data_IF_814608888634
#
_entry.id   IF_814608888634
#
_cell.length_a   1.000
_cell.length_b   1.000
_cell.length_c   1.000
_cell.angle_alpha   90.00
_cell.angle_beta   90.00
_cell.angle_gamma   90.00
#
_symmetry.space_group_name_H-M   'P 1'
#
loop_
_entity.id
_entity.type
_entity.pdbx_description
1 polymer ?
#
# COMPACT_ATOMS: atom_id res chain seq x y z
N UNK A 1 46.10 6.04 -2.59
CA UNK A 1 46.26 7.26 -2.45
C UNK A 1 45.82 8.36 -1.47
N UNK A 2 46.28 8.19 -0.12
CA UNK A 2 47.03 9.59 0.23
C UNK A 2 46.53 10.71 0.17
N UNK A 3 46.41 11.56 1.22
CA UNK A 3 46.76 11.79 2.55
C UNK A 3 46.07 13.17 2.85
N UNK A 4 45.63 13.43 4.70
CA UNK A 4 45.53 15.20 5.06
C UNK A 4 44.70 14.47 6.08
N UNK A 5 44.88 14.38 7.57
CA UNK A 5 45.63 15.24 8.85
C UNK A 5 45.54 16.60 8.43
N UNK A 6 45.02 17.39 9.88
CA UNK A 6 45.34 17.01 11.39
C UNK A 6 44.62 18.63 11.61
N UNK A 7 43.96 18.88 12.93
CA UNK A 7 43.81 19.89 13.94
C UNK A 7 42.93 20.68 13.94
N UNK A 8 42.09 20.91 14.53
CA UNK A 8 42.24 21.70 16.01
C UNK A 8 41.71 21.21 17.07
N UNK A 9 42.12 21.42 18.56
CA UNK A 9 41.86 20.92 19.60
C UNK A 9 41.51 22.46 20.68
N UNK A 10 41.04 22.40 21.75
CA UNK A 10 40.60 23.28 22.70
C UNK A 10 39.53 23.67 22.50
N UNK A 11 38.38 24.18 23.45
CA UNK A 11 38.68 24.38 25.31
C UNK A 11 37.50 23.48 25.91
N UNK A 12 38.01 23.40 27.33
CA UNK A 12 37.53 22.62 28.55
C UNK A 12 36.65 24.21 29.17
N UNK A 13 35.49 24.30 29.51
CA UNK A 13 35.36 24.83 31.27
C UNK A 13 34.48 23.87 31.70
N UNK A 14 34.75 23.80 33.03
CA UNK A 14 33.69 23.21 34.25
C UNK A 14 33.19 24.33 34.94
N UNK A 15 32.86 23.21 36.04
CA UNK A 15 31.90 23.86 37.58
C UNK A 15 30.42 25.08 37.11
N UNK A 16 29.37 24.73 38.04
CA UNK A 16 29.48 23.72 39.00
C UNK A 16 27.81 23.09 39.85
N UNK A 17 28.02 22.43 40.12
CA UNK A 17 26.72 21.73 41.15
C UNK A 17 26.50 22.61 42.52
N UNK A 18 25.45 22.68 42.33
CA UNK A 18 24.62 23.42 43.96
C UNK A 18 23.89 22.69 44.63
N UNK A 19 23.65 22.17 45.23
CA UNK A 19 22.13 21.09 45.91
C UNK A 19 21.98 22.61 47.06
N UNK A 20 20.88 22.40 47.52
CA UNK A 20 20.09 21.99 48.08
C UNK A 20 18.41 22.33 48.23
N UNK A 21 17.24 21.40 48.58
CA UNK A 21 15.96 21.96 49.09
C UNK A 21 16.03 22.39 50.45
N UNK A 22 14.78 22.22 51.06
CA UNK A 22 13.04 22.56 50.82
C UNK A 22 12.66 23.57 51.50
N UNK A 23 11.31 23.75 51.95
CA UNK A 23 10.21 23.67 52.65
C UNK A 23 8.79 24.32 52.19
N UNK A 24 8.23 23.54 52.78
CA UNK A 24 6.77 23.40 53.02
C UNK A 24 6.04 24.69 52.89
N UNK A 25 4.80 24.32 52.47
CA UNK A 25 3.48 24.59 53.07
C UNK A 25 2.05 24.70 52.40
N UNK A 26 1.41 23.74 52.94
CA UNK A 26 -0.21 23.70 53.04
C UNK A 26 -1.48 24.08 51.46
N UNK A 27 -1.74 23.28 50.82
CA UNK A 27 -2.99 22.77 51.06
C UNK A 27 -3.69 24.20 51.24
N UNK A 28 -4.85 24.47 50.31
CA UNK A 28 -6.36 24.14 50.48
C UNK A 28 -7.11 25.08 49.28
N UNK A 29 -8.16 23.43 49.28
CA UNK A 29 -9.65 23.54 48.80
C UNK A 29 -9.92 24.65 47.75
N UNK A 30 -10.21 23.55 46.90
CA UNK A 30 -11.36 23.45 45.52
C UNK A 30 -12.84 24.38 46.04
N UNK A 31 -13.89 25.18 45.65
CA UNK A 31 -14.42 25.05 44.75
C UNK A 31 -14.74 26.37 43.77
N UNK A 32 -15.21 25.78 42.36
CA UNK A 32 -16.02 26.81 41.18
C UNK A 32 -17.40 27.48 41.85
N UNK A 33 -17.73 28.32 41.76
CA UNK A 33 -19.27 28.43 40.79
C UNK A 33 -19.69 28.85 39.47
N UNK A 34 -19.86 28.69 38.85
CA UNK A 34 -21.12 28.94 37.85
C UNK A 34 -21.76 30.18 38.21
N UNK A 35 -22.23 31.04 37.20
CA UNK A 35 -23.22 32.27 37.18
C UNK A 35 -23.03 33.27 36.88
N UNK A 36 -23.22 33.94 35.45
CA UNK A 36 -24.49 34.12 35.04
C UNK A 36 -24.88 35.85 35.54
N UNK A 37 -24.42 36.80 34.30
CA UNK A 37 -25.07 38.13 34.88
C UNK A 37 -25.31 38.62 33.51
N UNK A 38 -26.35 38.93 32.74
CA UNK A 38 -27.32 39.37 32.82
C UNK A 38 -26.96 40.93 32.46
N UNK A 39 -26.93 41.50 31.83
CA UNK A 39 -27.63 43.35 31.87
C UNK A 39 -28.28 42.71 30.97
N UNK A 40 -29.41 43.59 31.03
CA UNK A 40 -30.27 43.79 29.87
C UNK A 40 -29.92 45.49 29.72
N UNK A 41 -29.46 45.57 28.39
CA UNK A 41 -30.47 46.98 27.75
C UNK A 41 -31.76 46.90 26.82
N UNK A 42 -33.06 47.82 27.02
CA UNK A 42 -33.51 47.77 26.42
C UNK A 42 -33.71 48.52 25.17
N UNK A 43 -33.19 48.63 24.06
CA UNK A 43 -34.26 49.45 22.97
C UNK A 43 -34.99 48.78 21.73
N UNK A 44 -36.02 49.08 22.60
CA UNK A 44 -37.09 49.03 21.66
C UNK A 44 -36.71 49.91 20.20
N UNK A 45 -37.26 49.38 18.52
CA UNK A 45 -37.59 49.79 17.31
C UNK A 45 -37.54 48.87 16.92
N UNK A 46 -39.43 48.41 16.56
CA UNK A 46 -39.98 48.01 15.62
C UNK A 46 -39.67 48.16 14.00
N UNK A 47 -38.59 47.09 13.47
CA UNK A 47 -38.93 46.80 12.13
C UNK A 47 -38.93 45.52 11.72
N UNK A 48 -40.62 44.50 11.56
CA UNK A 48 -40.45 43.56 11.18
C UNK A 48 -39.68 42.79 10.67
N UNK A 49 -38.26 41.52 11.08
CA UNK A 49 -37.83 40.83 10.65
C UNK A 49 -38.93 39.77 10.18
N UNK A 50 -40.05 39.34 9.41
CA UNK A 50 -40.16 38.19 9.31
C UNK A 50 -39.37 37.34 8.35
N UNK A 51 -38.08 37.06 9.29
CA UNK A 51 -37.16 35.74 8.58
C UNK A 51 -37.25 34.73 9.94
N UNK A 52 -38.30 33.92 10.12
CA UNK A 52 -37.89 32.68 10.21
C UNK A 52 -36.58 32.18 10.32
N UNK A 53 -35.76 31.33 10.98
CA UNK A 53 -34.47 31.16 10.70
C UNK A 53 -34.65 29.87 10.39
N UNK A 54 -34.41 30.07 8.47
CA UNK A 54 -34.62 28.45 8.19
C UNK A 54 -33.42 27.50 9.08
N UNK A 55 -34.66 26.81 9.61
CA UNK A 55 -34.56 25.54 10.29
C UNK A 55 -33.54 24.80 9.46
N UNK A 56 -31.82 25.03 9.97
CA UNK A 56 -30.94 24.01 9.08
C UNK A 56 -31.16 22.66 9.31
N UNK A 57 -32.10 22.78 8.07
CA UNK A 57 -32.09 21.01 7.76
C UNK A 57 -30.53 20.79 7.93
N UNK A 58 -30.16 20.11 8.82
CA UNK A 58 -29.00 18.70 8.64
C UNK A 58 -28.96 18.42 6.90
N UNK A 59 -28.25 18.84 6.10
CA UNK A 59 -28.09 18.34 4.91
C UNK A 59 -27.54 17.18 4.87
N UNK A 60 -28.91 16.02 4.51
CA UNK A 60 -28.06 14.93 4.59
C UNK A 60 -26.33 14.52 3.54
N UNK A 61 -25.79 14.31 3.84
CA UNK A 61 -24.28 14.15 3.35
C UNK A 61 -24.87 13.53 1.81
N UNK A 62 -24.58 14.28 0.93
CA UNK A 62 -25.12 13.62 -0.51
C UNK A 62 -24.11 12.27 -0.46
N UNK A 63 -24.39 11.50 -1.13
CA UNK A 63 -23.71 9.82 -1.24
C UNK A 63 -22.64 10.44 -1.99
N UNK A 64 -21.50 10.08 -2.02
CA UNK A 64 -20.08 10.33 -2.59
C UNK A 64 -19.32 9.04 -2.50
N UNK A 65 -19.47 8.88 -4.19
CA UNK A 65 -18.05 7.59 -4.66
C UNK A 65 -16.87 7.78 -3.94
N UNK A 66 -16.29 8.68 -3.02
CA UNK A 66 -15.22 9.00 -1.92
C UNK A 66 -15.74 8.18 -0.59
N UNK A 67 -16.85 8.18 -0.25
CA UNK A 67 -16.91 8.07 1.26
C UNK A 67 -17.91 6.71 1.43
N UNK A 68 -18.43 6.80 0.37
CA UNK A 68 -19.18 5.13 -0.34
C UNK A 68 -18.25 4.11 -0.08
N UNK A 69 -18.56 3.04 0.95
CA UNK A 69 -18.03 1.59 0.90
C UNK A 69 -18.24 0.68 -0.59
N UNK A 70 -17.12 0.32 -1.19
CA UNK A 70 -17.44 -0.62 -2.21
C UNK A 70 -17.84 -1.91 -2.05
N UNK A 71 -18.37 -2.72 -0.79
CA UNK A 71 -18.98 -3.53 -0.60
C UNK A 71 -20.34 -3.12 0.61
N UNK A 72 -21.13 -2.75 -0.04
CA UNK A 72 -22.62 -2.46 0.75
C UNK A 72 -23.21 -4.37 1.75
N UNK A 73 -23.40 -4.57 0.87
CA UNK A 73 -23.93 -6.30 0.79
C UNK A 73 -23.18 -7.20 2.04
N UNK A 74 -22.07 -7.08 2.45
CA UNK A 74 -21.12 -7.66 2.86
C UNK A 74 -20.81 -7.58 4.05
N UNK A 75 -20.63 -8.25 5.41
CA UNK A 75 -20.21 -7.66 6.42
C UNK A 75 -18.47 -7.51 6.16
N UNK A 76 -18.27 -6.38 6.67
CA UNK A 76 -16.96 -5.60 6.77
C UNK A 76 -16.10 -6.54 7.67
N UNK A 77 -14.81 -6.39 6.94
CA UNK A 77 -13.64 -7.53 7.82
C UNK A 77 -13.14 -6.46 8.45
N UNK A 78 -12.55 -6.20 9.80
CA UNK A 78 -12.08 -4.89 10.21
C UNK A 78 -10.37 -4.54 10.17
N UNK A 79 -9.88 -6.34 10.18
CA UNK A 79 -8.65 -5.97 9.76
C UNK A 79 -8.12 -5.54 8.35
N UNK A 80 -8.67 -5.86 7.40
CA UNK A 80 -8.36 -5.63 5.88
C UNK A 80 -8.76 -3.89 5.77
N UNK A 81 -9.89 -3.36 6.53
CA UNK A 81 -10.21 -2.16 6.46
C UNK A 81 -9.08 -1.17 7.21
N UNK A 82 -8.36 -1.52 8.62
CA UNK A 82 -7.45 -1.08 9.37
C UNK A 82 -6.13 -1.13 8.62
N UNK A 83 -5.57 -2.00 7.55
CA UNK A 83 -4.20 -2.03 6.67
C UNK A 83 -4.64 -0.98 5.81
N UNK A 84 -5.55 -0.69 4.95
CA UNK A 84 -6.08 0.92 4.44
C UNK A 84 -5.71 1.99 4.82
N UNK A 85 -6.78 1.93 6.12
CA UNK A 85 -6.05 3.20 7.41
C UNK A 85 -5.17 3.47 7.62
N UNK A 86 -3.82 2.40 7.88
CA UNK A 86 -2.59 2.67 8.14
C UNK A 86 -1.91 2.77 7.19
N UNK A 87 -1.98 2.46 6.07
CA UNK A 87 -1.13 2.87 4.50
C UNK A 87 -1.91 4.70 4.38
N UNK A 88 -2.85 4.87 4.86
CA UNK A 88 -3.44 6.08 4.46
C UNK A 88 -2.50 7.19 5.74
N UNK A 89 -1.95 6.71 6.63
CA UNK A 89 -1.42 7.41 7.71
C UNK A 89 -0.08 7.41 7.66
N UNK A 90 1.12 6.51 7.10
CA UNK A 90 2.09 6.34 6.64
C UNK A 90 2.15 6.77 5.35
N UNK A 91 1.68 7.05 4.56
CA UNK A 91 1.49 7.50 2.99
C UNK A 91 2.55 8.59 2.52
N UNK A 92 2.73 9.58 3.97
CA UNK A 92 3.67 10.62 3.89
C UNK A 92 4.98 10.16 3.99
N UNK A 93 4.82 9.35 4.56
CA UNK A 93 6.32 8.25 5.15
C UNK A 93 6.86 7.75 3.85
N UNK A 94 5.64 7.14 3.64
CA UNK A 94 6.49 5.99 2.10
C UNK A 94 6.86 6.94 1.21
N UNK A 95 6.06 7.97 0.77
CA UNK A 95 6.28 8.76 -0.52
C UNK A 95 7.70 9.44 -0.15
N UNK A 96 7.83 10.32 1.08
CA UNK A 96 9.14 10.96 1.04
C UNK A 96 10.37 10.21 1.09
N UNK A 97 10.08 8.96 1.81
CA UNK A 97 11.35 8.22 1.19
C UNK A 97 11.25 7.84 0.20
N UNK A 98 10.11 7.21 -0.91
CA UNK A 98 10.45 7.27 -2.18
C UNK A 98 11.43 7.99 -3.13
N UNK A 99 10.93 9.37 -2.74
CA UNK A 99 11.23 10.27 -3.22
C UNK A 99 12.57 10.88 -2.76
N UNK A 100 13.34 10.55 -1.56
CA UNK A 100 14.18 11.64 -1.31
C UNK A 100 15.72 10.53 -1.43
N UNK A 101 15.46 9.00 -1.60
CA UNK A 101 16.11 8.06 -1.99
C UNK A 101 16.56 8.31 -3.65
N UNK A 102 15.90 9.31 -4.28
CA UNK A 102 16.18 9.44 -5.45
C UNK A 102 16.85 10.96 -5.75
N UNK A 103 17.03 11.68 -4.83
CA UNK A 103 17.90 12.70 -4.72
C UNK A 103 19.34 12.31 -4.22
N UNK A 104 20.19 13.42 -4.34
CA UNK A 104 21.44 13.04 -4.52
C UNK A 104 21.60 13.60 -3.15
N UNK A 105 22.32 12.71 -1.97
CA UNK A 105 22.33 13.46 -0.37
C UNK A 105 20.91 12.69 0.51
N UNK A 106 20.06 12.88 -0.03
CA UNK A 106 18.54 12.82 0.40
C UNK A 106 18.14 13.65 1.09
N UNK A 107 19.04 14.71 0.51
CA UNK A 107 17.74 15.91 0.97
C UNK A 107 17.12 16.74 0.40
N UNK A 108 16.01 17.85 0.68
CA UNK A 108 15.15 18.47 0.12
C UNK A 108 15.24 19.86 0.87
N UNK A 109 15.00 20.79 0.08
CA UNK A 109 14.70 22.09 0.75
C UNK A 109 13.10 22.19 0.98
N UNK A 110 12.83 22.93 2.46
CA UNK A 110 11.41 22.75 2.67
C UNK A 110 10.75 24.27 1.76
N UNK A 111 11.39 25.08 1.25
CA UNK A 111 10.68 25.61 0.47
C UNK A 111 9.71 24.73 -0.56
N UNK A 112 10.75 23.63 -1.39
CA UNK A 112 10.32 23.14 -2.43
C UNK A 112 9.15 22.04 -2.12
N UNK A 113 10.06 21.60 -1.06
CA UNK A 113 9.02 20.33 -0.17
C UNK A 113 7.39 21.21 0.07
N UNK A 114 7.33 22.17 0.33
CA UNK A 114 5.78 22.87 0.61
C UNK A 114 4.87 22.42 -0.68
N UNK A 115 5.80 22.94 -2.07
CA UNK A 115 5.25 22.65 -3.50
C UNK A 115 4.71 21.11 -3.74
N UNK A 116 5.77 19.96 -4.09
CA UNK A 116 5.97 18.59 -3.71
C UNK A 116 4.95 18.01 -3.30
N UNK A 117 3.12 18.39 -2.87
CA UNK A 117 2.97 17.47 -1.61
C UNK A 117 2.16 16.44 -2.75
N UNK A 118 1.69 16.30 -3.70
CA UNK A 118 1.78 14.86 -5.02
C UNK A 118 2.81 14.18 -4.54
N UNK A 119 3.81 14.32 -4.57
CA UNK A 119 5.29 13.48 -4.69
C UNK A 119 5.11 13.26 -2.63
N UNK A 120 5.53 13.86 -2.17
CA UNK A 120 5.49 13.57 -1.25
C UNK A 120 4.46 13.02 0.32
N UNK A 121 2.95 13.16 -0.46
CA UNK A 121 1.72 12.41 -0.36
C UNK A 121 1.62 12.94 0.83
N UNK A 122 1.27 14.36 1.42
CA UNK A 122 0.43 15.17 2.06
C UNK A 122 -0.48 15.78 1.92
N UNK A 123 -1.48 16.08 2.14
CA UNK A 123 -2.99 17.02 1.84
C UNK A 123 -2.19 18.70 1.68
N UNK A 124 -2.90 18.94 0.07
CA UNK A 124 -2.68 19.89 -0.25
C UNK A 124 -3.09 21.44 0.42
N UNK A 125 -1.88 22.05 0.58
CA UNK A 125 -2.51 23.16 1.86
C UNK A 125 -2.04 23.17 3.37
N UNK A 126 -1.38 22.26 3.43
CA UNK A 126 -0.98 22.04 4.69
C UNK A 126 0.29 22.05 4.51
N UNK A 127 0.97 22.58 5.78
CA UNK A 127 2.46 22.58 5.80
C UNK A 127 3.36 21.23 6.08
N UNK A 128 4.27 21.10 5.52
CA UNK A 128 5.04 20.01 4.91
C UNK A 128 5.98 19.66 6.82
N UNK A 129 6.34 20.85 7.66
CA UNK A 129 6.82 21.05 9.02
C UNK A 129 6.44 20.23 10.08
N UNK A 130 4.33 19.82 9.82
CA UNK A 130 3.66 19.61 10.87
C UNK A 130 3.86 17.86 10.44
N UNK A 131 3.89 17.25 9.54
CA UNK A 131 4.00 16.09 8.82
C UNK A 131 5.69 15.63 9.42
N UNK A 132 6.72 16.26 9.22
CA UNK A 132 7.97 16.01 9.79
C UNK A 132 7.90 15.95 11.22
N UNK A 133 7.53 17.00 11.57
CA UNK A 133 7.49 16.59 13.10
C UNK A 133 6.95 15.16 13.90
N UNK A 134 6.51 14.61 13.18
CA UNK A 134 5.28 13.66 13.58
C UNK A 134 6.24 12.13 13.30
N UNK A 135 7.46 12.39 12.69
CA UNK A 135 8.94 11.51 12.54
C UNK A 135 9.85 11.77 12.89
N UNK A 136 9.84 12.19 13.93
CA UNK A 136 11.85 13.11 14.31
C UNK A 136 12.25 12.18 14.31
N UNK A 137 12.43 11.07 14.61
CA UNK A 137 13.63 10.01 14.51
C UNK A 137 13.94 9.61 12.76
N UNK A 138 12.61 9.87 12.25
CA UNK A 138 13.13 10.09 10.75
C UNK A 138 14.20 11.08 10.11
N UNK A 139 13.48 11.62 10.17
CA UNK A 139 13.59 13.03 9.15
C UNK A 139 14.37 14.17 10.28
N UNK A 140 15.72 14.40 9.79
CA UNK A 140 16.01 15.63 10.62
C UNK A 140 16.02 17.23 9.71
N UNK A 141 15.72 18.16 10.53
CA UNK A 141 15.79 19.40 9.84
C UNK A 141 16.63 19.95 10.23
N UNK A 142 17.91 21.04 9.50
CA UNK A 142 18.70 21.51 9.45
C UNK A 142 18.32 23.14 9.09
N UNK A 143 19.43 24.00 9.57
CA UNK A 143 19.90 25.18 8.80
C UNK A 143 20.59 25.14 7.95
N UNK A 144 21.06 25.34 6.86
CA UNK A 144 22.08 25.52 5.63
C UNK A 144 22.50 26.34 5.65
N UNK A 145 24.05 26.94 5.29
CA UNK A 145 24.84 28.09 5.20
C UNK A 145 23.86 29.14 4.56
N UNK A 146 23.01 28.93 3.33
CA UNK A 146 22.24 29.08 2.80
C UNK A 146 21.41 30.47 3.30
N UNK A 147 20.90 30.51 4.82
CA UNK A 147 20.04 30.69 5.59
C UNK A 147 18.90 29.77 5.46
N UNK A 148 18.51 29.08 4.78
CA UNK A 148 17.08 28.27 4.24
C UNK A 148 17.59 26.97 4.99
N UNK A 149 16.08 26.54 4.94
CA UNK A 149 15.82 25.09 6.32
C UNK A 149 16.06 24.02 5.05
N UNK A 150 16.38 22.58 5.44
CA UNK A 150 16.51 21.66 4.54
C UNK A 150 15.70 20.76 5.49
N UNK A 151 15.81 19.36 4.96
CA UNK A 151 15.30 18.20 5.34
C UNK A 151 15.55 17.43 4.91
N UNK A 152 16.10 16.27 5.46
CA UNK A 152 16.38 14.88 4.96
C UNK A 152 16.90 13.53 5.69
N UNK A 153 17.07 12.80 5.49
CA UNK A 153 17.36 11.12 6.36
C UNK A 153 17.91 11.74 7.65
N UNK A 154 17.49 11.02 8.88
CA UNK A 154 18.44 11.10 10.11
C UNK A 154 19.21 9.57 9.96
N UNK A 155 20.55 9.78 10.61
CA UNK A 155 21.97 8.86 10.62
C UNK A 155 21.13 7.31 10.73
N UNK A 156 19.72 7.42 11.88
CA UNK A 156 18.83 6.19 11.73
C UNK A 156 18.35 5.77 10.57
N UNK A 157 17.86 6.68 9.89
CA UNK A 157 16.89 6.51 8.65
C UNK A 157 18.12 5.78 7.62
N UNK A 158 19.27 6.71 7.24
CA UNK A 158 20.39 6.11 6.84
C UNK A 158 20.89 4.51 6.91
N UNK A 159 20.77 4.22 7.56
CA UNK A 159 21.29 2.52 8.47
C UNK A 159 20.11 1.61 7.85
N UNK A 160 18.73 2.36 7.88
CA UNK A 160 17.64 1.30 7.48
C UNK A 160 17.71 1.45 6.03
N UNK A 161 18.02 2.57 5.36
CA UNK A 161 18.11 2.46 3.88
C UNK A 161 19.35 1.25 3.40
N UNK A 162 20.43 1.35 4.10
CA UNK A 162 21.09 0.50 3.50
C UNK A 162 20.75 -1.19 3.82
N UNK A 163 20.30 -0.95 5.24
CA UNK A 163 19.39 -2.62 5.92
C UNK A 163 18.59 -2.77 4.50
N UNK A 164 17.56 -1.85 3.72
CA UNK A 164 16.46 -2.18 3.18
C UNK A 164 17.26 -2.75 1.80
N UNK A 165 18.68 -1.80 1.41
CA UNK A 165 19.42 -2.12 0.17
C UNK A 165 19.86 -3.40 0.23
N UNK A 166 20.01 -4.30 1.50
CA UNK A 166 21.37 -5.24 1.46
C UNK A 166 19.61 -6.71 1.36
N UNK A 167 18.35 -6.37 1.54
CA UNK A 167 17.28 -7.14 1.39
C UNK A 167 16.93 -7.70 -0.07
N UNK A 168 16.92 -6.10 -0.70
CA UNK A 168 17.01 -6.36 -2.34
C UNK A 168 18.16 -7.07 -2.80
N UNK A 169 19.18 -6.95 -2.31
CA UNK A 169 20.20 -7.95 -3.25
C UNK A 169 20.54 -9.46 -2.95
N UNK A 170 19.63 -9.70 -1.71
CA UNK A 170 19.36 -11.09 -1.02
C UNK A 170 18.50 -11.77 -1.58
N UNK A 171 17.36 -11.05 -2.19
CA UNK A 171 16.32 -11.58 -2.59
C UNK A 171 15.99 -11.28 -4.19
N UNK A 172 16.95 -10.38 -4.77
CA UNK A 172 16.97 -10.62 -6.39
C UNK A 172 16.70 -11.93 -6.96
N UNK A 173 16.89 -12.69 -6.50
CA UNK A 173 16.52 -14.19 -7.49
C UNK A 173 15.19 -14.32 -7.47
N UNK A 174 14.09 -14.48 -6.18
CA UNK A 174 12.92 -13.98 -6.29
C UNK A 174 11.70 -13.34 -6.72
N UNK A 175 12.71 -12.13 -6.70
CA UNK A 175 11.82 -10.88 -7.63
C UNK A 175 12.40 -11.09 -9.14
N UNK A 176 13.45 -11.60 -9.76
CA UNK A 176 13.46 -12.01 -11.18
C UNK A 176 12.70 -12.98 -11.10
N UNK A 177 12.02 -14.11 -10.73
CA UNK A 177 11.33 -15.18 -10.74
C UNK A 177 9.73 -14.10 -10.63
N UNK A 178 9.58 -13.38 -9.75
CA UNK A 178 7.92 -12.79 -10.03
C UNK A 178 7.83 -12.08 -11.00
N UNK A 179 8.83 -11.65 -11.68
CA UNK A 179 8.73 -10.71 -13.18
C UNK A 179 8.68 -11.43 -14.01
N UNK A 180 9.27 -12.67 -14.31
CA UNK A 180 9.12 -13.82 -14.95
C UNK A 180 7.83 -14.29 -15.15
N UNK A 181 7.17 -14.78 -14.03
CA UNK A 181 6.16 -15.29 -13.94
C UNK A 181 4.98 -14.16 -14.10
N UNK A 182 5.28 -13.12 -13.86
CA UNK A 182 4.30 -11.53 -14.41
C UNK A 182 4.44 -11.51 -15.90
N UNK A 183 5.49 -11.81 -16.42
CA UNK A 183 5.70 -11.77 -17.96
C UNK A 183 4.59 -13.26 -18.54
N UNK A 184 5.35 -14.23 -18.28
CA UNK A 184 4.38 -15.46 -18.32
C UNK A 184 2.82 -15.60 -18.41
N UNK A 185 2.09 -14.79 -17.79
CA UNK A 185 1.10 -14.60 -17.46
C UNK A 185 0.26 -13.35 -18.92
N UNK A 186 1.07 -12.65 -19.14
CA UNK A 186 1.23 -11.57 -20.10
C UNK A 186 1.20 -11.78 -21.48
N UNK A 187 0.27 -11.03 -21.98
CA UNK A 187 -0.62 -11.27 -23.60
C UNK A 187 1.02 -11.17 -24.39
N UNK A 188 1.31 -11.77 -24.95
CA UNK A 188 2.84 -11.82 -26.17
C UNK A 188 3.75 -11.99 -25.24
N UNK A 189 3.68 -11.78 -23.51
CA UNK A 189 4.62 -12.42 -22.83
C UNK A 189 6.18 -10.85 -22.88
N UNK A 190 4.97 -9.96 -23.46
CA UNK A 190 5.79 -8.43 -23.05
C UNK A 190 4.94 -7.90 -21.78
N UNK A 191 5.97 -6.92 -21.55
CA UNK A 191 5.52 -5.62 -20.72
C UNK A 191 6.08 -4.35 -20.68
N UNK A 192 5.37 -3.24 -20.98
CA UNK A 192 6.06 -1.92 -20.60
C UNK A 192 7.00 -1.76 -19.34
N UNK A 193 8.42 -1.30 -19.30
CA UNK A 193 9.00 -0.92 -18.32
C UNK A 193 8.76 -0.38 -17.11
N UNK A 194 8.35 1.05 -17.79
CA UNK A 194 6.74 2.21 -17.37
C UNK A 194 5.88 1.24 -16.25
N UNK A 195 5.17 0.49 -16.50
CA UNK A 195 4.29 -0.03 -15.85
C UNK A 195 4.97 -0.99 -14.43
N UNK A 196 5.94 -2.05 -14.73
CA UNK A 196 6.07 -2.42 -13.98
C UNK A 196 6.81 -1.95 -12.72
N UNK A 197 7.46 -0.65 -13.26
CA UNK A 197 8.55 0.91 -12.37
C UNK A 197 6.77 1.32 -11.69
N UNK A 198 6.04 1.93 -12.21
CA UNK A 198 4.91 2.44 -11.62
C UNK A 198 4.59 1.13 -10.45
N UNK A 199 4.31 -0.06 -10.43
CA UNK A 199 4.00 -1.01 -9.40
C UNK A 199 4.91 -1.97 -8.95
N UNK A 200 6.36 -1.09 -8.73
CA UNK A 200 7.42 -2.05 -8.51
C UNK A 200 7.58 -2.88 -7.06
N UNK A 201 6.82 -1.30 -6.34
CA UNK A 201 6.53 -1.72 -4.59
C UNK A 201 5.25 -2.86 -3.97
N UNK A 202 4.89 -3.10 -5.07
CA UNK A 202 3.54 -4.06 -4.98
C UNK A 202 4.56 -5.26 -4.94
N UNK A 203 5.97 -5.59 -5.82
CA UNK A 203 6.46 -6.66 -6.30
C UNK A 203 7.70 -7.00 -5.21
N UNK A 204 7.84 -5.95 -4.50
CA UNK A 204 9.16 -5.65 -4.10
C UNK A 204 10.66 -5.29 -4.56
N UNK A 205 9.98 -5.13 -5.81
CA UNK A 205 11.28 -4.81 -7.00
C UNK A 205 12.09 -3.14 -6.48
N UNK A 206 13.32 -3.24 -6.53
CA UNK A 206 14.20 -2.06 -6.47
C UNK A 206 14.16 -1.49 -7.16
N UNK A 207 14.39 -0.02 -7.27
CA UNK A 207 14.72 1.12 -8.09
C UNK A 207 15.65 0.99 -9.56
N UNK A 208 16.63 0.01 -8.85
CA UNK A 208 17.37 -0.42 -9.98
C UNK A 208 17.30 -1.25 -10.60
N UNK A 209 15.68 -1.82 -10.70
CA UNK A 209 16.06 -2.98 -11.31
C UNK A 209 16.03 -3.25 -12.90
N UNK A 210 15.34 -1.98 -13.63
CA UNK A 210 16.17 -1.41 -14.59
C UNK A 210 17.56 -2.04 -15.31
N UNK A 211 18.24 -1.69 -14.59
CA UNK A 211 19.69 -1.99 -14.24
C UNK A 211 20.23 -3.54 -14.26
N UNK A 212 19.05 -4.16 -13.29
CA UNK A 212 19.44 -5.83 -12.90
C UNK A 212 19.13 -6.53 -14.18
N UNK A 213 18.22 -6.00 -14.45
CA UNK A 213 17.40 -7.08 -15.73
C UNK A 213 18.39 -7.08 -16.87
N UNK A 214 19.75 -6.41 -16.78
CA UNK A 214 20.70 -6.66 -18.12
C UNK A 214 21.30 -7.66 -17.23
N UNK A 215 21.67 -7.93 -16.46
CA UNK A 215 22.34 -8.84 -15.85
C UNK A 215 21.70 -10.56 -16.09
N UNK A 216 20.53 -10.66 -16.53
CA UNK A 216 19.92 -11.95 -17.22
C UNK A 216 19.27 -11.54 -18.41
N UNK A 217 20.39 -12.14 -19.47
CA UNK A 217 19.94 -11.92 -20.53
C UNK A 217 19.32 -13.15 -21.22
N UNK A 218 19.30 -14.17 -20.82
CA UNK A 218 18.93 -15.49 -20.72
C UNK A 218 17.12 -15.25 -20.44
N UNK A 219 16.59 -14.58 -19.54
CA UNK A 219 15.22 -14.71 -19.24
C UNK A 219 14.86 -13.30 -20.15
N UNK A 220 15.05 -12.03 -20.13
CA UNK A 220 15.00 -10.71 -20.27
C UNK A 220 15.31 -10.33 -21.58
N UNK A 221 14.86 -9.71 -22.53
CA UNK A 221 15.19 -8.91 -23.55
C UNK A 221 14.59 -7.47 -23.62
N UNK A 222 15.34 -6.51 -23.65
CA UNK A 222 14.21 -4.79 -24.12
C UNK A 222 14.34 -4.86 -25.14
N UNK A 223 13.25 -4.40 -25.40
CA UNK A 223 12.85 -3.86 -26.98
C UNK A 223 12.70 -2.53 -26.58
N UNK A 224 13.02 -1.69 -27.54
CA UNK A 224 12.47 -0.12 -27.97
C UNK A 224 11.11 -0.12 -29.05
N UNK A 225 10.43 0.29 -28.91
CA UNK A 225 9.21 0.63 -30.08
C UNK A 225 9.56 1.55 -30.57
N UNK A 226 9.08 1.51 -31.46
CA UNK A 226 9.06 2.69 -32.66
C UNK A 226 8.32 4.54 -31.69
N UNK A 227 7.68 4.04 -30.88
CA UNK A 227 7.11 5.13 -29.67
C UNK A 227 7.94 5.60 -28.91
N UNK A 228 9.65 5.05 -28.98
CA UNK A 228 10.43 5.55 -28.05
C UNK A 228 10.43 4.42 -26.39
N UNK A 229 9.10 3.67 -26.22
CA UNK A 229 8.76 2.58 -25.04
C UNK A 229 9.57 1.74 -24.43
N UNK A 230 10.05 1.34 -23.78
CA UNK A 230 10.95 -0.01 -23.39
C UNK A 230 10.13 -0.64 -22.98
N UNK A 231 9.98 -1.98 -23.61
CA UNK A 231 9.20 -3.22 -23.48
C UNK A 231 10.24 -4.27 -23.12
N UNK A 232 9.93 -4.88 -21.63
CA UNK A 232 10.50 -5.80 -21.46
C UNK A 232 9.85 -7.49 -21.80
N UNK A 233 10.49 -8.06 -22.76
CA UNK A 233 9.97 -9.42 -23.13
C UNK A 233 11.01 -10.81 -22.39
N UNK A 234 10.06 -11.44 -22.15
CA UNK A 234 10.54 -12.90 -21.96
C UNK A 234 11.11 -13.85 -22.87
N UNK A 235 12.36 -14.04 -22.94
CA UNK A 235 13.38 -15.27 -23.50
C UNK A 235 12.82 -16.49 -23.65
N UNK A 236 13.10 -16.81 -22.48
CA UNK A 236 12.99 -18.33 -22.14
C UNK A 236 11.85 -18.21 -21.47
N UNK A 237 11.10 -19.44 -21.81
CA UNK A 237 9.90 -19.92 -20.68
C UNK A 237 10.45 -20.93 -20.35
N UNK A 238 9.84 -20.87 -19.10
CA UNK A 238 10.12 -21.90 -17.68
C UNK A 238 8.90 -22.66 -17.45
N UNK A 239 8.49 -23.65 -17.69
CA UNK A 239 7.70 -24.77 -17.12
C UNK A 239 7.65 -25.26 -15.93
N UNK A 240 9.05 -24.84 -15.30
CA UNK A 240 9.05 -25.16 -13.80
C UNK A 240 8.55 -23.92 -13.08
N UNK A 241 8.28 -22.75 -13.49
CA UNK A 241 8.06 -21.35 -13.13
C UNK A 241 6.00 -21.41 -13.59
N UNK A 242 6.02 -21.73 -14.72
CA UNK A 242 4.31 -22.35 -15.41
C UNK A 242 3.22 -22.75 -14.56
N UNK A 243 3.28 -23.02 -12.78
CA UNK A 243 2.95 -23.67 -12.28
C UNK A 243 2.18 -22.57 -11.36
N UNK A 244 0.80 -22.16 -11.11
CA UNK A 244 -0.03 -21.16 -10.47
C UNK A 244 0.15 -21.56 -9.15
N UNK A 245 -0.28 -21.29 -8.16
CA UNK A 245 -0.48 -21.09 -6.55
C UNK A 245 -2.09 -22.51 -6.66
N UNK A 246 -2.83 -22.16 -7.37
CA UNK A 246 -4.15 -22.72 -7.27
C UNK A 246 -3.56 -24.28 -7.72
N UNK A 247 -2.70 -24.34 -8.78
CA UNK A 247 -2.56 -25.43 -9.13
C UNK A 247 -1.73 -26.63 -8.37
N UNK A 248 -0.83 -25.75 -7.71
CA UNK A 248 -0.24 -26.38 -6.78
C UNK A 248 -1.20 -26.70 -4.97
N UNK A 249 -1.60 -25.70 -4.81
CA UNK A 249 -2.78 -26.17 -3.62
C UNK A 249 -3.75 -27.27 -3.94
N UNK A 250 -4.04 -27.33 -5.28
CA UNK A 250 -5.04 -29.02 -5.73
C UNK A 250 -4.55 -29.38 -5.91
N UNK A 251 -3.20 -30.16 -5.93
CA UNK A 251 -2.54 -30.93 -5.35
C UNK A 251 -2.14 -31.86 -3.93
N UNK A 252 -2.43 -30.23 -3.22
CA UNK A 252 -2.23 -30.50 -1.51
C UNK A 252 -3.55 -30.67 -0.83
N UNK A 253 -4.55 -29.87 -1.28
CA UNK A 253 -6.24 -30.43 -1.12
C UNK A 253 -6.97 -29.79 -1.90
N UNK A 254 -7.68 -30.78 -2.73
CA UNK A 254 -8.55 -30.33 -3.76
C UNK A 254 -10.09 -30.04 -3.19
N UNK A 255 -9.91 -30.29 -2.33
CA UNK A 255 -11.47 -29.86 -1.64
C UNK A 255 -11.55 -28.43 -1.15
N UNK A 256 -10.40 -28.22 -0.91
CA UNK A 256 -9.84 -26.20 -0.57
C UNK A 256 -10.32 -25.59 -1.82
N UNK A 257 -9.47 -26.12 -2.95
CA UNK A 257 -9.37 -25.69 -4.17
C UNK A 257 -10.84 -25.21 -4.67
N UNK A 258 -11.24 -26.76 -4.64
CA UNK A 258 -12.89 -26.72 -5.49
C UNK A 258 -13.80 -25.81 -4.75
N UNK A 259 -13.73 -25.64 -3.45
CA UNK A 259 -14.62 -24.55 -2.95
C UNK A 259 -14.31 -22.78 -2.50
N UNK A 260 -12.97 -22.56 -2.94
CA UNK A 260 -12.44 -21.73 -3.51
C UNK A 260 -13.26 -20.35 -4.55
N UNK A 261 -13.62 -21.17 -5.62
CA UNK A 261 -14.14 -20.39 -6.72
C UNK A 261 -15.36 -20.86 -6.80
N UNK A 262 -17.01 -20.01 -6.90
CA UNK A 262 -18.31 -20.69 -6.99
C UNK A 262 -18.69 -20.00 -8.87
N UNK A 263 -18.91 -20.76 -9.74
CA UNK A 263 -19.29 -20.38 -10.72
C UNK A 263 -20.90 -20.90 -10.97
N UNK A 264 -21.83 -20.08 -10.38
CA UNK A 264 -23.02 -20.93 -10.86
C UNK A 264 -23.95 -20.18 -12.18
N UNK A 265 -24.45 -21.76 -12.27
CA UNK A 265 -25.65 -21.75 -13.42
C UNK A 265 -26.13 -20.87 -13.08
N UNK A 266 -26.54 -19.77 -14.42
CA UNK A 266 -27.48 -18.87 -14.53
C UNK A 266 -28.98 -18.85 -14.06
N UNK A 267 -29.69 -20.33 -14.95
CA UNK A 267 -30.87 -20.93 -14.54
C UNK A 267 -31.10 -21.74 -13.29
N UNK A 268 -30.26 -21.78 -12.12
CA UNK A 268 -30.09 -22.60 -11.31
C UNK A 268 -31.94 -22.82 -10.46
N UNK A 269 -32.17 -21.89 -10.38
CA UNK A 269 -33.83 -20.92 -9.91
C UNK A 269 -34.94 -21.62 -10.32
N UNK A 270 -34.62 -21.36 -11.58
CA UNK A 270 -35.53 -21.71 -12.62
C UNK A 270 -35.95 -22.91 -13.02
N UNK A 271 -35.22 -24.18 -12.76
CA UNK A 271 -34.84 -25.49 -13.00
C UNK A 271 -35.20 -26.18 -11.84
N UNK A 272 -35.57 -25.57 -10.37
CA UNK A 272 -36.17 -25.95 -9.28
C UNK A 272 -35.23 -27.55 -8.56
N UNK A 273 -33.55 -26.91 -9.43
CA UNK A 273 -32.58 -28.31 -8.91
C UNK A 273 -33.09 -28.36 -6.80
N UNK A 274 -32.50 -29.63 -6.75
CA UNK A 274 -32.21 -29.85 -4.93
C UNK A 274 -30.39 -29.76 -5.04
N UNK A 275 -30.58 -29.63 -3.74
CA UNK A 275 -29.02 -28.48 -3.19
C UNK A 275 -28.01 -29.19 -3.97
N UNK A 276 -28.19 -30.84 -3.74
CA UNK A 276 -26.97 -31.24 -4.08
C UNK A 276 -26.89 -31.24 -5.70
N UNK A 277 -27.69 -31.53 -6.28
CA UNK A 277 -27.76 -31.36 -7.49
C UNK A 277 -27.05 -29.90 -8.40
N UNK A 278 -27.65 -29.49 -7.32
CA UNK A 278 -26.99 -27.23 -7.98
C UNK A 278 -25.54 -27.45 -6.99
N UNK A 279 -24.97 -28.08 -6.42
CA UNK A 279 -23.98 -28.60 -5.88
C UNK A 279 -22.99 -29.12 -7.11
N UNK A 280 -23.75 -30.23 -7.82
CA UNK A 280 -22.97 -30.78 -8.52
C UNK A 280 -22.52 -29.79 -10.28
N UNK A 281 -23.81 -29.38 -10.32
CA UNK A 281 -23.71 -28.55 -12.04
C UNK A 281 -22.51 -27.31 -11.14
N UNK A 282 -22.70 -26.74 -10.01
CA UNK A 282 -21.81 -25.57 -9.82
C UNK A 282 -20.27 -26.17 -10.09
N UNK A 283 -20.16 -27.25 -9.47
CA UNK A 283 -18.80 -28.08 -9.56
C UNK A 283 -18.23 -28.42 -11.19
N UNK A 284 -19.53 -28.81 -11.85
CA UNK A 284 -19.23 -29.24 -13.17
C UNK A 284 -18.65 -27.63 -13.82
N UNK A 285 -19.99 -26.46 -13.36
CA UNK A 285 -19.28 -24.96 -13.73
C UNK A 285 -18.00 -24.74 -13.47
N UNK A 286 -17.14 -24.81 -12.16
CA UNK A 286 -15.88 -24.77 -11.87
C UNK A 286 -14.88 -25.16 -12.31
N UNK A 287 -14.95 -26.18 -12.64
CA UNK A 287 -13.95 -27.12 -13.57
C UNK A 287 -13.80 -27.57 -14.75
N UNK A 288 -13.06 -27.54 -15.14
CA UNK A 288 -11.26 -27.32 -15.07
C UNK A 288 -11.22 -25.81 -14.32
N UNK A 289 -10.16 -25.82 -13.48
CA UNK A 289 -9.86 -24.27 -13.56
C UNK A 289 -8.86 -24.09 -14.71
N UNK A 290 -8.35 -22.87 -15.40
CA UNK A 290 -7.91 -22.52 -16.46
C UNK A 290 -6.59 -22.19 -15.68
N UNK A 291 -5.54 -22.46 -16.37
CA UNK A 291 -4.70 -22.21 -15.59
C UNK A 291 -4.05 -20.78 -16.21
N UNK A 292 -3.11 -19.78 -15.08
CA UNK A 292 -3.15 -18.35 -15.30
C UNK A 292 -1.69 -18.45 -17.14
N UNK A 293 -1.00 -19.11 -16.84
CA UNK A 293 -0.29 -19.39 -17.89
C UNK A 293 -0.50 -19.60 -18.94
N UNK A 294 -1.74 -20.16 -19.82
CA UNK A 294 -2.59 -20.39 -21.03
C UNK A 294 -2.73 -19.20 -21.70
N UNK A 295 -2.77 -19.42 -23.22
CA UNK A 295 -3.03 -18.57 -24.28
C UNK A 295 -4.61 -17.86 -23.43
N UNK A 296 -4.64 -17.22 -22.60
CA UNK A 296 -5.76 -16.28 -22.54
C UNK A 296 -6.25 -15.68 -23.82
N UNK A 297 -5.70 -15.00 -24.58
CA UNK A 297 -6.04 -13.78 -25.69
C UNK A 297 -6.75 -14.75 -26.57
N UNK A 298 -7.01 -15.99 -26.71
CA UNK A 298 -7.56 -16.58 -27.53
C UNK A 298 -9.26 -17.04 -26.65
N UNK A 299 -9.00 -16.66 -25.92
CA UNK A 299 -10.75 -16.94 -25.06
C UNK A 299 -11.88 -15.78 -25.22
N UNK A 300 -12.63 -16.30 -25.76
CA UNK A 300 -14.03 -15.83 -26.34
C UNK A 300 -14.25 -14.73 -24.65
N UNK A 301 -14.66 -13.20 -25.05
CA UNK A 301 -14.22 -12.45 -23.94
C UNK A 301 -15.61 -12.74 -23.35
N UNK A 302 -16.80 -13.57 -23.49
CA UNK A 302 -18.44 -13.70 -23.44
C UNK A 302 -18.52 -14.96 -22.66
N UNK A 303 -17.24 -15.79 -22.53
CA UNK A 303 -17.22 -17.05 -22.22
C UNK A 303 -17.35 -17.27 -20.64
N UNK A 304 -17.69 -18.38 -20.52
CA UNK A 304 -17.26 -18.84 -18.88
C UNK A 304 -15.89 -19.02 -18.29
N UNK A 305 -15.42 -19.52 -19.28
CA UNK A 305 -13.94 -19.96 -19.64
C UNK A 305 -12.96 -18.84 -19.39
N UNK A 306 -13.53 -17.70 -20.36
CA UNK A 306 -12.49 -16.44 -20.05
C UNK A 306 -12.75 -16.16 -18.75
N UNK A 307 -13.74 -15.87 -17.95
CA UNK A 307 -14.15 -15.56 -16.52
C UNK A 307 -13.31 -16.16 -15.72
N UNK A 308 -12.80 -17.72 -15.87
CA UNK A 308 -12.31 -18.37 -14.95
C UNK A 308 -11.41 -18.35 -15.35
N UNK A 309 -10.37 -17.84 -16.32
CA UNK A 309 -8.89 -17.78 -16.17
C UNK A 309 -8.72 -16.27 -16.26
N UNK A 310 -9.47 -14.56 -15.82
CA UNK A 310 -9.52 -14.07 -15.63
C UNK A 310 -9.58 -13.73 -13.88
N UNK A 311 -10.27 -14.51 -13.61
CA UNK A 311 -10.08 -14.98 -12.16
C UNK A 311 -9.00 -15.22 -11.30
N UNK A 312 -8.65 -16.66 -12.06
CA UNK A 312 -7.09 -17.20 -12.12
C UNK A 312 -6.12 -15.99 -12.16
N UNK A 313 -5.95 -15.62 -13.16
CA UNK A 313 -4.78 -14.46 -13.56
C UNK A 313 -5.23 -13.07 -12.78
N UNK A 314 -6.32 -12.85 -11.65
CA UNK A 314 -5.65 -11.45 -10.94
C UNK A 314 -5.75 -12.41 -9.33
N UNK A 315 -5.80 -14.14 -9.52
CA UNK A 315 -5.13 -14.39 -8.22
C UNK A 315 -4.39 -14.84 -7.82
N UNK A 316 -3.20 -15.27 -9.76
CA UNK A 316 -1.72 -15.67 -9.54
C UNK A 316 -0.88 -14.12 -9.29
N UNK A 317 -1.85 -13.06 -9.70
CA UNK A 317 -1.62 -11.68 -9.87
C UNK A 317 -1.27 -11.43 -8.21
N UNK A 318 -2.16 -11.11 -7.55
CA UNK A 318 -2.03 -11.10 -5.99
C UNK A 318 -1.30 -11.89 -5.23
N UNK A 319 -1.06 -12.91 -5.70
CA UNK A 319 0.24 -13.91 -4.77
C UNK A 319 1.54 -13.41 -5.42
N UNK A 320 1.83 -13.08 -6.53
CA UNK A 320 2.80 -12.36 -6.72
C UNK A 320 3.35 -10.90 -5.72
N UNK A 321 2.08 -10.63 -5.55
CA UNK A 321 2.31 -9.61 -4.48
C UNK A 321 2.40 -9.20 -3.20
N UNK A 322 3.59 -8.72 -2.66
CA UNK A 322 4.13 -9.04 -1.40
C UNK A 322 2.78 -8.98 -0.25
N UNK A 323 1.86 -8.45 -0.10
CA UNK A 323 1.08 -8.45 0.86
C UNK A 323 -0.32 -8.91 0.71
N UNK A 324 0.12 -9.96 -0.87
CA UNK A 324 -1.38 -10.70 -1.40
C UNK A 324 -2.82 -9.40 -1.47
N UNK A 325 -2.22 -8.37 -2.00
CA UNK A 325 -3.01 -7.26 -2.32
C UNK A 325 -2.54 -6.36 -3.36
N UNK A 326 -3.76 -5.83 -4.13
CA UNK A 326 -3.65 -5.07 -4.75
C UNK A 326 -4.40 -3.55 -5.01
N UNK A 327 -4.49 -2.65 -5.21
CA UNK A 327 -5.20 -1.32 -5.45
C UNK A 327 -5.70 -1.40 -6.98
N UNK A 328 -6.79 -1.29 -7.33
CA UNK A 328 -7.41 -1.10 -8.74
C UNK A 328 -6.86 -0.46 -9.58
N UNK A 329 -6.16 0.48 -9.14
CA UNK A 329 -5.21 1.19 -9.96
C UNK A 329 -3.84 0.64 -10.37
N UNK A 330 -3.50 -0.27 -9.35
CA UNK A 330 -2.38 -1.08 -9.94
C UNK A 330 -2.72 -1.85 -11.14
N UNK A 331 -4.18 -3.04 -10.67
CA UNK A 331 -4.27 -3.74 -11.76
C UNK A 331 -5.18 -3.38 -12.96
N UNK A 332 -5.71 -1.93 -13.51
CA UNK A 332 -6.16 -1.49 -14.28
C UNK A 332 -5.05 -0.94 -15.01
N UNK A 333 -3.43 -0.43 -14.57
CA UNK A 333 -3.06 -0.83 -15.33
C UNK A 333 -2.07 -1.55 -16.51
N UNK A 334 -2.47 -2.49 -15.93
CA UNK A 334 -1.77 -4.00 -16.74
C UNK A 334 -3.57 -4.56 -17.04
N UNK A 335 -4.36 -3.72 -17.86
CA UNK A 335 -5.68 -4.53 -18.12
C UNK A 335 -5.11 -5.38 -19.67
N UNK A 336 -4.46 -4.33 -19.90
CA UNK A 336 -3.88 -4.66 -21.87
C UNK A 336 -3.15 -6.38 -21.36
N UNK A 337 -2.13 -6.24 -20.88
CA UNK A 337 -1.21 -7.17 -20.78
C UNK A 337 -1.84 -8.78 -20.11
N UNK A 338 -2.76 -8.53 -19.30
CA UNK A 338 -3.34 -9.31 -18.43
C UNK A 338 -5.14 -9.48 -19.33
N UNK A 339 -4.71 -8.80 -20.05
CA UNK A 339 -6.69 -9.28 -21.20
C UNK A 339 -7.53 -9.03 -20.52
N UNK A 340 -7.31 -7.58 -19.02
CA UNK A 340 -8.78 -7.68 -18.23
C UNK A 340 -9.58 -6.78 -19.01
N UNK A 341 -11.05 -6.47 -18.03
CA UNK A 341 -12.37 -6.15 -19.00
C UNK A 341 -12.44 -4.88 -18.09
N UNK A 342 -13.60 -4.54 -18.20
CA UNK A 342 -14.22 -3.36 -17.85
C UNK A 342 -15.37 -4.31 -16.71
N UNK A 343 -15.60 -4.90 -16.85
CA UNK A 343 -16.30 -6.58 -15.98
C UNK A 343 -15.61 -6.79 -14.72
N UNK A 344 -14.04 -6.36 -14.60
CA UNK A 344 -13.04 -7.06 -13.89
C UNK A 344 -13.87 -6.65 -11.95
N UNK A 345 -14.21 -5.81 -11.90
CA UNK A 345 -15.20 -5.28 -10.55
C UNK A 345 -16.22 -6.47 -10.34
N UNK A 346 -17.29 -6.53 -11.29
CA UNK A 346 -18.50 -7.48 -11.15
C UNK A 346 -17.65 -8.89 -11.31
N UNK A 347 -17.05 -9.57 -11.34
CA UNK A 347 -16.26 -10.95 -11.77
C UNK A 347 -15.99 -10.79 -10.10
N UNK A 348 -15.14 -10.08 -9.82
CA UNK A 348 -14.19 -10.42 -8.53
C UNK A 348 -15.48 -10.47 -7.27
N UNK A 349 -16.94 -9.19 -7.46
CA UNK A 349 -18.22 -9.33 -6.63
C UNK A 349 -18.43 -10.70 -6.50
N UNK A 350 -18.83 -11.71 -7.46
CA UNK A 350 -19.40 -12.58 -7.88
C UNK A 350 -17.82 -13.96 -6.85
N UNK A 351 -17.22 -13.79 -6.26
CA UNK A 351 -15.97 -14.56 -5.71
C UNK A 351 -15.79 -14.22 -3.95
N UNK A 352 -16.94 -13.63 -3.37
CA UNK A 352 -16.57 -13.09 -2.12
C UNK A 352 -16.01 -14.37 -1.19
N UNK A 353 -15.90 -15.42 -1.14
CA UNK A 353 -14.71 -16.56 -0.69
C UNK A 353 -13.49 -16.49 -0.80
N UNK A 354 -13.08 -16.13 -2.10
CA UNK A 354 -11.66 -15.43 -2.34
C UNK A 354 -11.18 -14.54 -2.41
N UNK A 355 -11.92 -13.73 -2.58
CA UNK A 355 -11.58 -11.92 -2.93
C UNK A 355 -12.44 -11.76 -1.80
N UNK A 356 -11.57 -10.40 -1.05
CA UNK A 356 -12.30 -8.97 0.00
C UNK A 356 -11.85 -8.02 -0.64
N UNK A 357 -12.94 -7.06 -1.34
CA UNK A 357 -12.40 -5.50 -1.38
C UNK A 357 -12.79 -4.73 -0.67
N UNK A 358 -11.83 -3.91 -0.17
CA UNK A 358 -11.80 -3.17 0.42
C UNK A 358 -11.74 -1.75 0.11
N UNK A 359 -12.15 -0.43 1.15
CA UNK A 359 -12.26 0.66 0.78
C UNK A 359 -13.86 1.54 -0.11
N UNK A 360 -13.56 2.38 -0.72
CA UNK A 360 -14.55 3.36 -1.24
C UNK A 360 -14.81 2.65 -2.73
N UNK A 361 -15.86 2.95 -3.02
CA UNK A 361 -16.18 3.04 -4.31
C UNK A 361 -15.04 3.50 -5.42
N UNK A 362 -14.45 4.73 -4.85
CA UNK A 362 -13.23 5.56 -6.05
C UNK A 362 -11.98 5.03 -6.07
N UNK A 363 -11.59 4.60 -4.72
CA UNK A 363 -10.67 3.58 -4.02
C UNK A 363 -10.47 2.62 -3.18
N UNK A 364 -10.48 1.69 -3.80
CA UNK A 364 -10.50 0.11 -3.47
C UNK A 364 -9.45 -0.57 -3.93
N UNK A 365 -9.30 -1.61 -2.76
CA UNK A 365 -7.96 -2.90 -2.90
C UNK A 365 -8.61 -3.64 -2.76
N UNK A 366 -8.05 -5.22 -3.26
CA UNK A 366 -7.98 -6.28 -3.38
C UNK A 366 -7.23 -7.05 -2.41
N UNK A 367 -8.04 -7.41 -1.70
CA UNK A 367 -7.39 -8.74 -0.65
C UNK A 367 -7.58 -9.97 -0.41
N UNK A 368 -6.81 -11.08 -1.02
CA UNK A 368 -6.58 -12.16 -1.25
C UNK A 368 -6.81 -13.04 0.34
N UNK A 369 -7.83 -13.21 0.53
CA UNK A 369 -8.44 -13.82 1.95
C UNK A 369 -7.86 -15.07 1.98
N UNK A 370 -6.94 -16.16 1.28
CA UNK A 370 -6.39 -17.20 1.30
C UNK A 370 -4.92 -16.76 2.22
N UNK A 371 -4.46 -15.66 1.80
CA UNK A 371 -3.16 -14.93 2.28
C UNK A 371 -3.35 -14.37 3.64
N UNK A 372 -4.16 -14.65 4.50
CA UNK A 372 -4.12 -14.55 5.73
C UNK A 372 -4.97 -15.09 6.79
N UNK A 373 -3.94 -15.24 7.66
CA UNK A 373 -4.76 -15.73 9.18
C UNK A 373 -5.71 -15.26 9.48
N UNK A 374 -6.50 -16.06 10.66
CA UNK A 374 -7.87 -15.13 11.55
C UNK A 374 -7.56 -14.03 12.44
N UNK A 375 -6.27 -14.08 12.43
CA UNK A 375 -5.66 -13.11 13.38
C UNK A 375 -5.77 -11.32 12.08
N UNK A 376 -6.23 -11.61 10.73
CA UNK A 376 -5.95 -10.34 9.70
C UNK A 376 -4.40 -10.56 9.48
N UNK A 377 -3.37 -11.21 9.84
CA UNK A 377 -1.67 -11.35 10.08
C UNK A 377 -1.86 -12.06 8.05
N UNK A 378 -0.63 -11.72 7.35
CA UNK A 378 0.12 -12.44 6.37
C UNK A 378 0.71 -13.57 6.50
N UNK A 379 -0.07 -14.80 6.26
CA UNK A 379 0.71 -16.44 6.45
C UNK A 379 2.02 -16.24 6.24
N UNK A 380 2.49 -15.76 4.72
CA UNK A 380 3.80 -15.95 4.38
C UNK A 380 4.27 -14.84 4.48
N UNK A 381 5.10 -14.02 5.31
CA UNK A 381 5.76 -12.97 5.31
C UNK A 381 7.60 -12.79 4.77
N UNK A 382 6.85 -11.52 4.16
CA UNK A 382 8.29 -11.32 2.89
C UNK A 382 9.20 -10.77 3.68
N UNK A 383 10.85 -10.67 3.88
CA UNK A 383 11.35 -9.73 4.35
C UNK A 383 11.16 -8.52 4.85
N UNK A 384 10.72 -7.91 2.95
CA UNK A 384 10.65 -6.71 2.86
C UNK A 384 9.60 -6.38 3.65
N UNK A 385 8.29 -7.26 4.11
CA UNK A 385 7.40 -6.55 5.12
C UNK A 385 7.76 -6.53 6.28
N UNK A 386 8.45 -7.35 7.20
CA UNK A 386 9.04 -7.04 8.25
C UNK A 386 9.46 -5.74 8.65
N UNK A 387 10.74 -5.79 7.41
CA UNK A 387 11.05 -4.05 7.39
C UNK A 387 10.06 -3.07 7.36
N UNK A 388 9.17 -3.02 6.68
CA UNK A 388 8.20 -2.44 6.70
C UNK A 388 7.77 -2.16 8.07
N UNK A 389 7.57 -3.00 8.64
CA UNK A 389 6.79 -3.26 9.51
C UNK A 389 7.36 -2.22 10.65
N UNK A 390 8.78 -2.70 10.72
CA UNK A 390 9.99 -1.40 11.62
C UNK A 390 10.00 -0.54 11.27
N UNK A 391 10.04 0.15 10.05
CA UNK A 391 9.82 1.30 9.98
C UNK A 391 8.78 1.75 10.05
N UNK A 392 7.87 1.48 10.11
CA UNK A 392 6.79 2.24 11.07
C UNK A 392 6.42 2.24 12.07
N UNK A 393 6.83 1.00 12.92
CA UNK A 393 7.92 1.14 14.73
C UNK A 393 8.19 2.99 15.04
N UNK A 394 9.19 2.87 14.11
CA UNK A 394 9.94 3.67 14.12
C UNK A 394 9.65 4.82 13.72
N UNK A 395 8.99 5.03 12.92
CA UNK A 395 8.18 5.99 12.32
C UNK A 395 7.10 6.51 13.50
N UNK A 396 6.29 5.80 14.19
CA UNK A 396 5.43 6.06 15.24
C UNK A 396 5.69 6.77 16.45
N UNK A 397 7.15 6.18 16.91
CA UNK A 397 7.81 6.60 18.14
C UNK A 397 8.06 7.69 17.97
N UNK A 398 8.49 8.83 19.09
CA UNK A 398 8.98 10.05 18.79
C UNK A 398 10.26 10.01 19.69
N UNK A 399 10.60 9.39 20.49
CA UNK A 399 11.74 9.12 21.19
C UNK A 399 12.10 7.92 21.28
N UNK A 400 13.94 7.30 21.11
CA UNK A 400 14.48 6.29 21.46
C UNK A 400 14.28 5.59 22.45
N UNK A 401 13.57 4.58 23.11
CA UNK A 401 13.94 3.99 24.17
C UNK A 401 15.47 4.09 24.25
N UNK A 402 16.38 4.42 25.76
CA UNK A 402 17.27 4.05 26.14
C UNK A 402 17.68 2.77 25.97
N UNK A 403 17.99 1.70 25.31
CA UNK A 403 18.68 0.12 25.18
C UNK A 403 17.78 -0.93 23.95
N UNK A 404 17.46 -0.18 23.40
CA UNK A 404 17.31 -0.96 22.60
C UNK A 404 18.73 -0.57 21.29
N UNK A 405 19.67 -2.13 21.83
CA UNK A 405 20.73 -2.51 20.68
C UNK A 405 20.37 -3.07 19.28
N UNK A 406 21.10 -2.28 18.44
CA UNK A 406 20.61 -2.35 16.71
C UNK A 406 21.36 -3.84 16.66
N UNK A 407 21.77 -4.74 17.35
CA UNK A 407 22.37 -5.69 17.25
C UNK A 407 21.65 -6.85 17.81
N UNK A 408 19.85 -8.01 17.16
CA UNK A 408 19.67 -8.73 16.92
C UNK A 408 18.48 -9.02 16.21
N UNK A 409 18.24 -9.02 15.27
CA UNK A 409 17.78 -9.94 14.44
C UNK A 409 17.96 -10.50 12.49
#
# INVERSE_FOLDING_TARGET
>A
MALRCLLYNSHKFRLLSLQENPLIYQQFLNPKPSFVCVFKSCFSTSFLITKTPKKFKIRKKNDSPRTNPIQKDYPRIPHFENLILRDAHFRFLTKTKAYLFKQPEHVLQLDEAGKLHKELGFPRGRKVIRSIQRHQLIFETYRHTDGKMWFGFSDLMESLVDEECCIWDKMEKDRVDVVRKLLMMSANKRIPLSKIYHCRLLFGIPEDFRDRVLRYPNYFKIEVENDGKRILELVNWDPSLAVSVLEKEFLVDEDRVKRAFKFPVKHGKLLELEVDDEKRLNLLNTLPLVSPYSDGASLDLWTLEAEKYRVGVIHEFLNLTLEKRASIHHIVEFKEELSLTKHTYQMLLKQPRTFYLAGTEMNWVVFLKEGYGEDGKLINQDPQLDFNEKLYKYAAMQEMEPGTDLNKS
#
